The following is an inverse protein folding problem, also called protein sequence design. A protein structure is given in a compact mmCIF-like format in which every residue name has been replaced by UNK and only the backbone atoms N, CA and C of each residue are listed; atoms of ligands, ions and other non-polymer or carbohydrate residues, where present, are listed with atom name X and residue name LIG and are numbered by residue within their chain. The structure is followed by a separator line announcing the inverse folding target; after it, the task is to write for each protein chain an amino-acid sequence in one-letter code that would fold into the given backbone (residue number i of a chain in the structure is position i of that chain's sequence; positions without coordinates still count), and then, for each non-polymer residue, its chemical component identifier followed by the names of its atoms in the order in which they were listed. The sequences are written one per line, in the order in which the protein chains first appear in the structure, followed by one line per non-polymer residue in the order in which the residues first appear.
data_IF_869196152222
#
_entry.id   IF_869196152222
#
_cell.length_a   1.000
_cell.length_b   1.000
_cell.length_c   1.000
_cell.angle_alpha   90.00
_cell.angle_beta   90.00
_cell.angle_gamma   90.00
#
_symmetry.space_group_name_H-M   'P 1'
#
loop_
_entity.id
_entity.type
_entity.pdbx_description
1 polymer ?
#
# COMPACT_ATOMS: atom_id res chain seq x y z
N UNK A 1 -10.85 -10.28 -19.14
CA UNK A 1 -10.78 -10.87 -17.35
C UNK A 1 -12.35 -10.45 -17.55
N UNK A 2 -13.52 -10.92 -17.34
CA UNK A 2 -15.15 -10.67 -16.58
C UNK A 2 -15.02 -10.43 -15.83
N UNK A 3 -15.84 -9.23 -15.40
CA UNK A 3 -16.21 -9.04 -14.12
C UNK A 3 -16.79 -9.89 -13.59
N UNK A 4 -17.44 -9.84 -12.46
CA UNK A 4 -18.09 -10.55 -11.56
C UNK A 4 -19.54 -10.93 -12.35
N UNK A 5 -20.07 -9.81 -13.16
CA UNK A 5 -21.42 -9.75 -13.65
C UNK A 5 -21.02 -10.20 -15.60
N UNK A 6 -19.90 -10.26 -15.77
CA UNK A 6 -19.75 -10.65 -17.12
C UNK A 6 -19.30 -9.78 -18.29
N UNK A 7 -19.42 -8.24 -17.36
CA UNK A 7 -18.83 -6.74 -18.38
C UNK A 7 -17.33 -7.29 -18.25
N UNK A 8 -16.60 -6.72 -19.93
CA UNK A 8 -15.61 -6.69 -19.68
C UNK A 8 -14.35 -5.22 -18.92
N UNK A 9 -13.95 -6.15 -18.02
CA UNK A 9 -12.67 -5.25 -16.99
C UNK A 9 -11.27 -5.36 -17.45
N UNK A 10 -10.69 -4.15 -17.68
CA UNK A 10 -9.48 -3.96 -17.91
C UNK A 10 -8.57 -3.97 -16.49
N UNK A 11 -8.02 -4.50 -16.00
CA UNK A 11 -7.15 -4.74 -14.97
C UNK A 11 -5.56 -4.26 -15.71
N UNK A 12 -5.23 -3.29 -14.88
CA UNK A 12 -4.16 -2.38 -14.68
C UNK A 12 -2.95 -2.59 -13.32
N UNK A 13 -2.21 -3.55 -13.84
CA UNK A 13 -1.21 -3.72 -12.77
C UNK A 13 0.66 -3.33 -13.23
N UNK A 14 0.82 -2.76 -11.61
CA UNK A 14 2.24 -2.43 -11.75
C UNK A 14 3.02 -3.14 -10.32
N UNK A 15 4.25 -3.48 -10.95
CA UNK A 15 5.13 -3.45 -9.77
C UNK A 15 6.27 -3.01 -9.81
N UNK A 16 6.60 -2.73 -8.94
CA UNK A 16 7.96 -1.54 -8.26
C UNK A 16 9.39 -2.21 -7.77
N UNK A 17 9.95 -2.55 -8.15
CA UNK A 17 11.24 -3.33 -7.60
C UNK A 17 12.25 -2.10 -7.11
N UNK A 18 12.38 -1.25 -7.80
CA UNK A 18 13.28 -0.13 -7.21
C UNK A 18 13.23 0.69 -6.19
N UNK A 19 14.20 0.51 -5.44
CA UNK A 19 14.42 1.44 -3.79
C UNK A 19 13.77 2.94 -4.06
N UNK A 20 14.57 3.70 -5.41
CA UNK A 20 14.15 4.73 -5.98
C UNK A 20 12.26 4.97 -6.00
N UNK A 21 12.18 4.54 -6.70
CA UNK A 21 10.45 4.39 -6.55
C UNK A 21 9.31 4.29 -5.75
N UNK A 22 10.20 3.43 -4.87
CA UNK A 22 9.42 3.00 -3.52
C UNK A 22 9.31 4.50 -2.85
N UNK A 23 10.91 4.72 -2.65
CA UNK A 23 10.39 5.93 -2.33
C UNK A 23 10.07 7.43 -2.53
N UNK A 24 9.95 7.41 -4.03
CA UNK A 24 9.43 8.63 -4.33
C UNK A 24 7.35 8.18 -4.30
N UNK A 25 6.86 6.52 -4.62
CA UNK A 25 5.91 6.66 -4.32
C UNK A 25 5.48 6.87 -3.30
N UNK A 26 6.29 6.79 -1.91
CA UNK A 26 6.02 6.87 -0.80
C UNK A 26 5.85 8.47 -0.12
N UNK A 27 6.53 9.23 -0.47
CA UNK A 27 6.77 10.15 -0.59
C UNK A 27 5.45 11.13 -1.28
N UNK A 28 4.79 10.48 -1.58
CA UNK A 28 3.55 11.16 -2.38
C UNK A 28 2.06 10.90 -0.95
N UNK A 29 2.44 10.46 0.30
CA UNK A 29 1.43 10.32 0.88
C UNK A 29 1.73 11.12 2.26
N UNK A 30 0.83 12.10 2.35
CA UNK A 30 0.90 12.65 3.91
C UNK A 30 1.41 11.95 4.89
N UNK A 31 2.12 13.11 5.53
CA UNK A 31 2.88 12.54 7.49
C UNK A 31 0.89 11.83 7.35
N UNK A 32 0.00 12.16 7.96
CA UNK A 32 -1.44 11.48 8.25
C UNK A 32 -1.74 9.99 7.93
N UNK A 33 -1.60 9.92 6.44
CA UNK A 33 -1.93 8.80 5.65
C UNK A 33 -0.58 7.37 5.92
N UNK A 34 0.47 8.14 5.83
CA UNK A 34 1.61 7.12 6.46
C UNK A 34 1.27 7.03 8.00
N UNK A 35 1.17 7.74 9.38
CA UNK A 35 1.02 7.31 10.20
C UNK A 35 -0.65 6.30 10.45
N UNK A 36 -0.86 6.59 9.28
CA UNK A 36 -2.20 5.36 9.40
C UNK A 36 -2.12 4.11 9.08
N UNK A 37 -0.86 4.35 7.85
CA UNK A 37 -0.24 2.96 7.23
C UNK A 37 0.20 1.84 8.25
N UNK A 38 1.51 2.92 9.59
CA UNK A 38 2.03 2.12 10.88
C UNK A 38 0.54 1.44 11.69
N UNK A 39 -0.01 2.15 12.25
CA UNK A 39 -1.27 1.98 12.92
C UNK A 39 -2.20 1.03 12.32
N UNK A 40 -2.02 0.53 11.24
CA UNK A 40 -2.99 -1.10 10.48
C UNK A 40 -1.99 -2.28 10.23
N UNK A 41 -0.39 -1.30 10.67
CA UNK A 41 0.27 -2.97 10.12
C UNK A 41 -0.11 -4.23 11.16
N UNK A 42 -0.75 -3.72 12.07
CA UNK A 42 -0.84 -4.88 12.85
C UNK A 42 -2.26 -6.23 12.35
N UNK A 43 -3.02 -5.40 11.63
CA UNK A 43 -3.67 -5.91 11.12
C UNK A 43 -3.86 -6.27 9.49
N UNK A 44 -3.01 -5.50 8.90
CA UNK A 44 -2.83 -5.59 7.49
C UNK A 44 -1.66 -6.88 6.69
N UNK A 45 -0.45 -7.17 7.64
CA UNK A 45 0.46 -7.76 8.15
C UNK A 45 0.26 -9.11 7.39
N UNK A 46 0.38 -10.05 6.42
CA UNK A 46 -0.14 -11.37 6.24
C UNK A 46 1.27 -12.18 6.49
N UNK A 47 1.12 -13.62 6.64
CA UNK A 47 2.03 -14.70 7.04
C UNK A 47 3.27 -14.56 6.22
N UNK A 48 2.91 -13.98 4.92
CA UNK A 48 3.87 -13.71 4.22
C UNK A 48 4.72 -12.54 3.75
N UNK A 49 4.66 -11.50 4.91
CA UNK A 49 5.73 -10.06 5.30
C UNK A 49 5.19 -9.54 3.92
N UNK A 50 3.71 -9.22 3.83
CA UNK A 50 3.23 -8.37 2.91
C UNK A 50 2.03 -7.77 3.80
N UNK A 51 2.46 -6.31 3.50
CA UNK A 51 1.12 -5.51 4.39
C UNK A 51 0.29 -4.91 2.90
N UNK A 52 -0.87 -5.11 3.34
CA UNK A 52 -1.87 -4.95 1.96
C UNK A 52 -2.90 -3.16 2.73
N UNK A 53 -2.90 -2.60 1.64
CA UNK A 53 -3.65 -1.17 1.64
C UNK A 53 -4.55 -0.86 0.53
N UNK A 54 -5.22 -0.14 0.97
CA UNK A 54 -6.14 0.61 -0.77
C UNK A 54 -6.22 2.20 -0.46
N UNK A 55 -5.61 2.22 -1.74
CA UNK A 55 -5.58 3.85 -1.89
C UNK A 55 -7.07 4.14 -2.57
N UNK A 56 -7.35 5.28 -2.51
CA UNK A 56 -9.06 6.02 -2.77
C UNK A 56 -8.51 6.10 -4.40
N UNK A 57 -9.22 5.58 -5.69
CA UNK A 57 -8.89 5.76 -6.94
C UNK A 57 -9.73 7.25 -7.22
N UNK A 58 -10.92 7.55 -6.57
CA UNK A 58 -10.93 8.94 -6.89
C UNK A 58 -10.01 9.67 -6.78
N UNK A 59 -9.27 9.51 -5.13
CA UNK A 59 -8.23 10.92 -5.12
C UNK A 59 -6.95 10.62 -5.77
N UNK A 60 -6.72 9.42 -6.40
CA UNK A 60 -5.46 9.04 -7.14
C UNK A 60 -5.97 10.31 -8.62
N UNK A 61 -7.08 10.04 -9.01
CA UNK A 61 -7.36 10.35 -10.55
C UNK A 61 -6.85 12.35 -9.99
N UNK A 62 -7.30 12.60 -8.57
CA UNK A 62 -7.10 14.21 -8.48
C UNK A 62 -5.47 14.31 -8.30
N UNK A 63 -4.77 13.27 -8.33
CA UNK A 63 -3.27 13.63 -8.12
C UNK A 63 -3.02 13.66 -6.95
N UNK A 64 -3.69 12.92 -5.75
CA UNK A 64 -3.61 13.06 -4.31
C UNK A 64 -3.48 11.60 -3.55
N UNK A 65 -2.77 10.82 -2.92
CA UNK A 65 -2.17 9.70 -2.40
C UNK A 65 -2.98 9.21 -1.29
N UNK A 66 -4.16 8.83 -1.36
CA UNK A 66 -4.58 9.15 0.55
C UNK A 66 -5.75 7.03 0.25
N UNK A 67 -4.90 6.92 1.75
CA UNK A 67 -6.06 5.52 2.27
C UNK A 67 -7.20 5.40 2.15
N UNK A 68 -8.19 3.84 1.27
CA UNK A 68 -9.33 4.48 0.83
C UNK A 68 -10.13 3.98 1.82
N UNK A 69 -11.45 4.91 2.20
CA UNK A 69 -12.55 4.98 3.03
C UNK A 69 -13.33 3.41 2.68
N UNK A 70 -13.95 2.96 3.19
CA UNK A 70 -15.22 2.26 3.25
C UNK A 70 -16.34 1.91 1.86
N UNK A 71 -16.23 1.29 1.43
CA UNK A 71 -17.22 0.99 0.54
C UNK A 71 -16.97 2.10 -0.77
N UNK A 72 -15.76 2.80 -0.94
CA UNK A 72 -15.01 3.64 -2.21
C UNK A 72 -14.29 2.86 -2.95
N UNK A 73 -14.08 3.23 -4.40
CA UNK A 73 -13.68 2.51 -5.54
C UNK A 73 -12.29 2.60 -5.31
N UNK A 74 -11.42 1.45 -5.22
CA UNK A 74 -10.16 1.96 -4.62
C UNK A 74 -9.18 1.15 -5.69
N UNK A 75 -8.08 1.73 -5.81
CA UNK A 75 -6.62 0.72 -5.88
C UNK A 75 -6.38 -0.08 -5.04
N UNK A 76 -6.11 -1.61 -5.20
CA UNK A 76 -5.25 -2.61 -4.27
C UNK A 76 -3.64 -2.13 -3.99
N UNK A 77 -2.98 -2.20 -3.39
CA UNK A 77 -1.56 -1.92 -2.79
C UNK A 77 -1.22 -3.20 -2.29
N UNK A 78 0.12 -3.40 -2.69
CA UNK A 78 0.81 -4.47 -2.01
C UNK A 78 2.30 -4.28 -1.37
N UNK A 79 2.72 -4.14 -0.06
CA UNK A 79 4.16 -4.03 0.03
C UNK A 79 4.71 -5.15 0.44
N UNK A 80 5.36 -5.51 0.14
CA UNK A 80 6.23 -6.96 0.72
C UNK A 80 7.68 -6.28 1.03
N UNK A 81 7.77 -7.24 1.98
CA UNK A 81 8.74 -6.75 3.28
C UNK A 81 10.03 -7.92 3.18
N UNK A 82 11.49 -7.98 2.82
CA UNK A 82 12.05 -8.97 2.54
C UNK A 82 12.62 -9.18 4.34
N UNK A 83 12.50 -10.43 5.35
CA UNK A 83 13.16 -10.26 6.44
C UNK A 83 14.71 -11.29 6.49
N UNK A 84 15.47 -10.95 7.20
CA UNK A 84 16.51 -12.18 7.04
C UNK A 84 16.29 -12.62 8.87
N UNK A 85 16.71 -13.84 8.90
CA UNK A 85 16.61 -14.33 10.53
C UNK A 85 16.70 -13.45 11.53
N UNK A 86 15.60 -13.72 12.33
CA UNK A 86 15.47 -12.81 13.63
C UNK A 86 15.37 -11.37 13.71
N UNK A 87 14.58 -11.22 12.28
CA UNK A 87 14.24 -9.90 12.50
C UNK A 87 12.22 -9.97 12.70
N UNK A 88 11.93 -8.52 13.18
CA UNK A 88 10.73 -8.36 13.46
C UNK A 88 10.12 -7.69 12.55
N UNK A 89 9.07 -8.41 11.82
CA UNK A 89 8.89 -7.25 10.60
C UNK A 89 7.40 -6.43 11.21
N UNK A 90 6.60 -6.23 11.98
CA UNK A 90 6.51 -4.97 12.57
C UNK A 90 7.42 -3.79 12.77
N UNK A 91 8.17 -4.29 13.65
CA UNK A 91 9.13 -3.11 13.72
C UNK A 91 10.29 -2.69 12.39
N UNK A 92 10.35 -3.70 11.86
CA UNK A 92 10.72 -3.38 10.26
C UNK A 92 10.13 -2.26 9.50
N UNK A 93 9.07 -2.63 9.37
CA UNK A 93 7.54 -2.11 8.72
C UNK A 93 7.58 -0.54 9.48
N UNK A 94 7.95 -0.07 10.52
CA UNK A 94 7.41 0.84 11.32
C UNK A 94 8.62 1.49 10.96
N UNK A 95 9.91 1.52 10.94
CA UNK A 95 11.22 1.61 10.89
C UNK A 95 11.40 2.43 9.47
N UNK A 96 10.47 1.29 8.46
CA UNK A 96 10.69 1.93 7.11
C UNK A 96 9.63 3.20 6.59
N UNK A 97 8.36 2.80 7.53
CA UNK A 97 7.24 4.35 7.43
C UNK A 97 7.79 5.46 7.47
N UNK A 98 8.59 5.36 9.14
CA UNK A 98 9.10 6.36 9.53
C UNK A 98 9.79 7.23 8.90
N UNK A 99 10.50 6.82 8.08
CA UNK A 99 11.73 7.37 7.04
C UNK A 99 10.75 8.77 6.10
N UNK A 100 9.45 8.33 6.11
CA UNK A 100 8.53 9.18 4.98
C UNK A 100 7.61 10.37 5.96
N UNK A 101 7.94 10.32 7.84
CA UNK A 101 6.91 10.99 8.16
C UNK A 101 7.91 12.66 9.01
#
# INVERSE_FOLDING_TARGET
TTSYYGSPVYIFSTKINKNKLIDETLNKFDTQEIQKMISMLDSRLDEENSFHFRISHNQLIDGEVKIAEPDSRTVKCKIKFELYPGQDIHKKATEFFNKFC
#
